data_IF_800710588835
#
_entry.id   IF_800710588835
#
_cell.length_a   1.000
_cell.length_b   1.000
_cell.length_c   1.000
_cell.angle_alpha   90.00
_cell.angle_beta   90.00
_cell.angle_gamma   90.00
#
_symmetry.space_group_name_H-M   'P 1'
#
loop_
_entity.id
_entity.type
_entity.pdbx_description
1 polymer ?
#
# COMPACT_ATOMS: atom_id res chain seq x y z
N UNK A 1 -5.34 15.26 -8.79
CA UNK A 1 -4.55 16.83 -8.59
C UNK A 1 -3.35 16.80 -9.14
N UNK A 2 -3.63 17.75 -10.90
CA UNK A 2 -2.71 17.90 -11.38
C UNK A 2 -1.05 18.45 -10.88
N UNK A 3 -0.13 17.43 -11.11
CA UNK A 3 1.16 18.09 -10.64
C UNK A 3 0.91 19.72 -11.13
N UNK A 4 0.62 21.10 -10.07
CA UNK A 4 0.75 22.28 -10.19
C UNK A 4 2.30 22.39 -11.38
N UNK A 5 2.73 22.36 -12.65
CA UNK A 5 4.20 22.81 -12.92
C UNK A 5 4.54 24.19 -11.80
N UNK A 6 5.33 23.96 -11.63
CA UNK A 6 6.22 25.06 -11.12
C UNK A 6 5.32 26.59 -11.31
N UNK A 7 5.10 26.97 -12.46
CA UNK A 7 4.43 27.95 -12.86
C UNK A 7 2.87 28.40 -12.27
N UNK A 8 2.05 27.81 -11.73
CA UNK A 8 1.09 27.79 -11.14
C UNK A 8 0.77 28.09 -9.48
N UNK A 9 1.94 28.06 -8.73
CA UNK A 9 1.63 28.43 -7.65
C UNK A 9 1.88 29.89 -7.40
N UNK A 10 0.62 30.19 -7.17
CA UNK A 10 0.15 31.75 -7.18
C UNK A 10 1.34 32.81 -6.49
N UNK A 11 1.01 33.67 -6.85
CA UNK A 11 1.84 34.71 -6.68
C UNK A 11 2.16 35.38 -4.97
N UNK A 12 1.37 34.77 -4.07
CA UNK A 12 1.42 35.09 -3.00
C UNK A 12 2.15 34.50 -2.20
N UNK A 13 3.28 33.94 -2.38
CA UNK A 13 4.52 33.24 -1.48
C UNK A 13 5.66 34.30 -2.29
N UNK A 14 5.50 35.85 -2.24
CA UNK A 14 6.38 36.15 -1.80
C UNK A 14 7.00 36.85 -0.28
N UNK A 15 8.11 35.58 -0.13
CA UNK A 15 8.43 35.39 0.96
C UNK A 15 9.62 34.82 0.68
N UNK A 16 10.17 33.74 -0.34
CA UNK A 16 11.61 33.26 -0.20
C UNK A 16 11.33 32.44 -1.38
N UNK A 17 12.00 32.73 -2.22
CA UNK A 17 12.42 32.06 -3.50
C UNK A 17 13.78 30.78 -2.92
N UNK A 18 13.89 31.02 -1.64
CA UNK A 18 14.94 30.34 -0.78
C UNK A 18 14.50 28.96 -0.30
N UNK A 19 13.23 29.31 0.74
CA UNK A 19 12.36 28.30 1.17
C UNK A 19 11.86 27.26 -0.38
N UNK A 20 11.58 27.48 -1.38
CA UNK A 20 11.23 26.28 -2.50
C UNK A 20 12.62 25.83 -2.74
N UNK A 21 13.65 26.69 -3.13
CA UNK A 21 14.96 25.76 -3.47
C UNK A 21 15.58 24.81 -2.46
N UNK A 22 15.37 25.21 -1.44
CA UNK A 22 15.80 24.22 -0.29
C UNK A 22 14.98 23.07 0.36
N UNK A 23 13.41 22.82 -0.12
CA UNK A 23 12.92 22.08 -0.38
C UNK A 23 13.17 20.88 -0.94
N UNK A 24 13.02 21.30 -2.57
CA UNK A 24 13.48 20.66 -3.52
C UNK A 24 15.26 19.67 -3.64
N UNK A 25 15.98 20.18 -2.27
CA UNK A 25 17.10 19.11 -2.03
C UNK A 25 16.45 18.14 -1.20
N UNK A 26 15.29 17.55 -0.76
CA UNK A 26 14.62 16.46 0.04
C UNK A 26 13.59 15.56 -1.31
N UNK A 27 14.06 14.40 -0.97
CA UNK A 27 12.82 13.39 -1.63
C UNK A 27 11.62 13.67 -1.64
N UNK A 28 11.14 13.73 -2.50
CA UNK A 28 9.56 14.07 -2.47
C UNK A 28 8.73 13.13 -1.28
N UNK A 29 9.25 12.07 -1.10
CA UNK A 29 7.87 11.02 -0.41
C UNK A 29 8.73 10.92 1.18
N UNK A 30 10.16 11.52 1.56
CA UNK A 30 10.73 12.09 2.79
C UNK A 30 10.40 12.94 3.45
N UNK A 31 10.30 12.86 5.28
CA UNK A 31 9.79 13.99 6.30
C UNK A 31 10.97 15.22 5.58
N UNK A 32 11.70 15.57 4.95
CA UNK A 32 11.92 17.12 4.44
C UNK A 32 11.31 17.26 3.34
N UNK A 33 10.56 16.36 2.36
CA UNK A 33 10.04 16.74 1.38
C UNK A 33 8.60 17.07 1.40
N UNK A 34 7.85 16.47 2.50
CA UNK A 34 6.56 17.03 3.10
C UNK A 34 6.56 18.11 4.32
N UNK A 35 7.80 18.28 4.71
CA UNK A 35 7.85 19.50 5.51
C UNK A 35 7.90 20.85 5.70
N UNK A 36 6.91 21.43 6.04
CA UNK A 36 6.33 23.15 6.44
C UNK A 36 7.45 23.49 6.64
N UNK A 37 7.83 24.85 6.47
CA UNK A 37 9.47 25.51 6.98
C UNK A 37 8.23 26.51 7.85
N UNK A 38 7.10 26.97 7.98
CA UNK A 38 6.41 27.42 8.28
C UNK A 38 5.97 27.24 10.15
N UNK A 39 7.11 27.79 11.02
CA UNK A 39 6.36 27.01 12.59
C UNK A 39 7.26 28.18 13.38
N UNK A 40 6.18 27.87 14.47
CA UNK A 40 6.54 29.06 15.71
C UNK A 40 7.64 28.23 16.40
N UNK A 41 8.74 29.09 16.54
CA UNK A 41 9.88 28.31 17.27
C UNK A 41 10.39 29.85 18.43
N UNK A 42 10.78 28.98 19.72
CA UNK A 42 10.91 29.97 20.79
C UNK A 42 12.40 29.56 20.94
N UNK A 43 13.59 30.39 21.81
CA UNK A 43 14.55 30.03 22.81
C UNK A 43 14.04 29.88 24.27
N UNK A 44 14.92 28.88 24.44
CA UNK A 44 14.92 28.29 25.70
C UNK A 44 14.82 29.97 26.74
N UNK A 45 16.09 30.12 26.49
CA UNK A 45 16.28 31.40 27.65
C UNK A 45 15.69 32.59 27.28
N UNK A 46 14.60 32.77 26.67
CA UNK A 46 13.56 34.06 26.56
C UNK A 46 12.73 34.20 27.75
N UNK A 47 12.36 35.17 28.38
CA UNK A 47 11.48 35.76 29.31
C UNK A 47 9.87 34.82 28.51
N UNK A 48 8.43 34.31 29.27
CA UNK A 48 7.37 34.68 28.64
C UNK A 48 7.08 35.80 28.02
N UNK A 49 7.06 37.11 28.69
CA UNK A 49 7.09 38.59 27.57
C UNK A 49 7.63 38.27 26.46
N UNK A 50 8.94 38.34 26.65
CA UNK A 50 9.39 38.10 25.21
C UNK A 50 9.19 37.07 23.91
N UNK A 51 8.50 35.93 24.77
CA UNK A 51 7.92 34.60 23.97
C UNK A 51 6.76 35.14 23.65
N UNK A 52 6.09 35.99 24.22
CA UNK A 52 4.94 36.31 23.94
C UNK A 52 4.68 37.04 22.31
N UNK A 53 6.04 38.32 22.43
CA UNK A 53 6.11 39.34 21.41
C UNK A 53 7.04 38.93 20.58
N UNK A 54 7.47 37.58 20.26
CA UNK A 54 8.11 37.13 19.21
C UNK A 54 7.25 36.07 18.55
N UNK A 55 6.48 35.41 18.96
CA UNK A 55 5.16 34.23 18.47
C UNK A 55 4.22 35.44 17.84
N UNK A 56 3.72 36.85 18.15
CA UNK A 56 3.05 37.35 17.99
C UNK A 56 3.36 37.87 16.43
N UNK A 57 4.61 37.93 16.10
CA UNK A 57 5.03 38.22 14.74
C UNK A 57 4.93 37.21 14.04
N UNK A 58 5.81 35.60 14.83
CA UNK A 58 5.98 34.72 13.51
C UNK A 58 4.21 34.43 13.17
N UNK A 59 3.39 34.18 14.07
CA UNK A 59 2.25 33.66 13.75
C UNK A 59 1.57 34.13 12.93
N UNK A 60 1.25 35.34 12.33
CA UNK A 60 1.40 36.66 10.94
C UNK A 60 1.62 35.99 9.80
N UNK A 61 2.83 34.91 10.00
CA UNK A 61 3.20 34.15 8.70
C UNK A 61 3.18 32.59 8.30
N UNK A 62 2.63 32.13 10.04
CA UNK A 62 1.52 30.80 9.31
C UNK A 62 0.13 31.03 9.77
N UNK A 63 -0.65 29.99 9.05
CA UNK A 63 -1.61 29.94 8.99
C UNK A 63 -2.38 29.18 10.00
N UNK A 64 -1.68 28.24 10.70
CA UNK A 64 -2.25 27.88 11.95
C UNK A 64 -1.09 28.01 13.20
N UNK A 65 -1.31 28.20 14.28
CA UNK A 65 -0.10 27.68 15.42
C UNK A 65 -0.76 26.09 15.45
N UNK A 66 0.10 25.21 15.57
CA UNK A 66 -0.51 23.59 15.95
C UNK A 66 0.65 23.74 17.54
N UNK A 67 1.78 23.54 17.27
CA UNK A 67 2.81 23.42 18.61
C UNK A 67 3.45 25.10 18.26
N UNK A 68 4.30 24.80 19.73
CA UNK A 68 5.24 25.89 19.63
C UNK A 68 6.45 25.16 19.99
N UNK A 69 7.37 25.21 19.22
CA UNK A 69 8.91 24.37 19.60
C UNK A 69 9.69 25.06 20.69
N UNK A 70 10.20 24.42 21.60
CA UNK A 70 11.45 25.22 22.29
C UNK A 70 13.16 24.86 21.80
N UNK A 71 13.83 25.75 21.30
CA UNK A 71 14.77 25.64 20.53
C UNK A 71 16.17 26.43 21.61
N UNK A 72 17.27 25.41 21.48
CA UNK A 72 18.57 26.21 22.15
C UNK A 72 19.29 27.54 21.24
N UNK A 73 20.19 28.15 21.24
CA UNK A 73 20.92 29.01 20.65
C UNK A 73 21.22 28.52 19.07
N UNK A 74 21.45 27.38 18.80
CA UNK A 74 21.91 26.91 17.98
C UNK A 74 21.01 26.15 16.84
N UNK A 75 19.35 26.45 17.55
CA UNK A 75 18.40 25.66 16.39
C UNK A 75 18.19 23.81 17.05
N UNK A 76 18.73 23.62 17.97
CA UNK A 76 18.87 22.46 18.78
C UNK A 76 17.24 22.45 19.24
N UNK A 77 16.25 21.72 18.90
CA UNK A 77 15.34 21.26 19.51
C UNK A 77 15.36 20.71 20.51
N UNK A 78 14.40 21.30 21.83
CA UNK A 78 14.48 20.79 23.16
C UNK A 78 13.24 20.38 23.73
N UNK A 79 11.79 20.65 23.52
CA UNK A 79 10.93 20.26 23.67
C UNK A 79 9.69 21.07 22.98
N UNK A 80 8.87 21.32 23.36
CA UNK A 80 7.20 22.17 22.94
C UNK A 80 6.93 22.99 23.96
N UNK A 81 6.05 24.02 23.75
CA UNK A 81 5.73 24.55 24.53
C UNK A 81 4.14 24.86 24.51
N UNK A 82 3.41 24.63 25.99
CA UNK A 82 1.92 24.49 25.60
C UNK A 82 1.61 26.21 25.31
N UNK A 83 0.37 26.38 24.75
CA UNK A 83 -0.05 27.73 24.88
C UNK A 83 -0.66 28.19 25.82
N UNK A 84 -1.45 26.85 26.67
CA UNK A 84 -2.00 27.45 28.03
C UNK A 84 -0.88 27.71 28.84
N UNK A 85 0.55 26.78 29.00
CA UNK A 85 1.38 27.16 30.18
C UNK A 85 1.80 28.02 29.83
N UNK A 86 2.12 28.74 28.67
CA UNK A 86 2.85 30.05 28.60
C UNK A 86 1.69 31.17 28.87
N UNK A 87 0.38 31.17 28.77
CA UNK A 87 -0.78 31.85 29.16
C UNK A 87 -0.55 32.14 30.33
N UNK A 88 -0.37 30.71 31.33
CA UNK A 88 -0.83 30.81 32.98
C UNK A 88 0.89 31.20 33.65
N UNK A 89 1.75 31.35 32.85
CA UNK A 89 3.02 31.41 33.26
C UNK A 89 2.94 32.74 33.78
N UNK A 90 3.84 33.03 35.07
CA UNK A 90 4.74 34.41 35.18
C UNK A 90 5.77 34.76 34.05
N UNK A 91 4.84 35.96 33.91
CA UNK A 91 5.70 37.07 32.91
C UNK A 91 7.35 37.11 33.04
N UNK A 92 8.20 37.34 33.92
CA UNK A 92 9.46 37.12 34.74
C UNK A 92 9.83 35.76 33.95
N UNK A 93 9.02 34.35 34.56
CA UNK A 93 9.84 33.11 34.14
C UNK A 93 10.25 32.92 32.90
N UNK A 94 11.76 32.27 32.79
CA UNK A 94 12.23 31.40 31.38
C UNK A 94 11.28 30.71 31.28
N UNK A 95 11.40 30.58 29.46
CA UNK A 95 10.72 29.46 28.99
C UNK A 95 11.47 28.08 29.27
N UNK A 96 13.04 27.98 29.62
CA UNK A 96 13.61 27.20 29.82
C UNK A 96 12.80 26.53 31.34
N UNK A 97 11.73 26.84 32.14
CA UNK A 97 11.21 26.30 33.49
C UNK A 97 10.05 25.96 32.96
N UNK A 98 9.15 26.31 31.81
CA UNK A 98 7.66 25.92 31.27
C UNK A 98 7.60 25.36 30.44
N UNK A 99 8.52 24.77 29.56
CA UNK A 99 8.21 23.98 28.54
C UNK A 99 8.36 22.55 28.83
N UNK A 100 7.93 21.86 27.68
CA UNK A 100 7.65 20.18 28.11
C UNK A 100 8.65 19.91 27.47
N UNK A 101 10.06 19.23 28.12
CA UNK A 101 11.00 18.33 27.31
C UNK A 101 10.40 17.09 26.76
N UNK A 102 10.58 16.29 25.87
CA UNK A 102 11.35 15.33 24.73
C UNK A 102 9.79 15.08 24.49
N UNK A 103 10.30 15.96 23.39
CA UNK A 103 9.26 16.15 22.10
C UNK A 103 9.71 14.89 20.95
N UNK A 104 8.35 13.86 20.31
CA UNK A 104 8.67 12.99 19.12
C UNK A 104 9.06 13.93 17.91
N UNK A 105 9.85 13.90 17.13
CA UNK A 105 10.39 14.30 15.97
C UNK A 105 10.69 12.82 15.31
N UNK A 106 10.82 13.53 13.82
CA UNK A 106 11.26 12.85 13.18
C UNK A 106 12.61 13.94 12.23
N UNK A 107 13.61 13.07 11.86
CA UNK A 107 14.51 12.79 10.52
C UNK A 107 14.00 13.82 9.23
N UNK A 108 14.97 14.51 8.76
CA UNK A 108 14.31 15.00 7.12
C UNK A 108 14.41 13.73 6.20
N UNK A 109 15.34 12.50 6.21
CA UNK A 109 15.45 11.65 5.39
C UNK A 109 14.40 10.35 5.54
N UNK A 110 13.56 10.10 7.11
CA UNK A 110 12.90 9.50 6.93
C UNK A 110 11.47 9.21 5.80
N UNK A 111 11.25 8.29 5.62
CA UNK A 111 10.25 8.12 4.67
C UNK A 111 8.75 8.38 5.15
N UNK A 112 7.69 9.16 4.53
CA UNK A 112 6.51 9.51 4.80
C UNK A 112 5.41 8.77 5.39
N UNK A 113 5.21 7.37 4.62
CA UNK A 113 4.66 6.53 5.52
C UNK A 113 4.90 6.24 6.76
N UNK A 114 6.28 6.36 7.03
CA UNK A 114 6.38 5.74 8.36
C UNK A 114 6.40 6.85 9.20
N UNK A 115 6.68 8.36 8.97
CA UNK A 115 6.43 9.84 9.57
C UNK A 115 4.67 9.44 9.64
N UNK A 116 3.29 9.28 9.14
CA UNK A 116 2.19 8.58 8.92
C UNK A 116 1.91 7.67 9.79
N UNK A 117 2.66 6.47 10.17
CA UNK A 117 2.54 5.75 11.51
C UNK A 117 2.80 6.06 12.45
N UNK A 118 3.79 6.78 13.01
CA UNK A 118 4.27 7.72 14.08
C UNK A 118 3.39 8.27 14.48
N UNK A 119 3.25 9.72 13.45
CA UNK A 119 1.70 10.31 14.13
C UNK A 119 0.92 9.68 13.99
N UNK A 120 0.13 8.77 13.38
CA UNK A 120 -1.39 7.70 14.02
C UNK A 120 -1.08 7.06 15.39
N UNK A 121 0.05 6.26 15.45
CA UNK A 121 0.12 5.67 16.83
C UNK A 121 0.34 6.71 17.74
N UNK A 122 0.81 7.44 17.79
CA UNK A 122 0.95 8.77 19.37
C UNK A 122 -0.10 9.97 19.10
N UNK A 123 -1.36 9.82 17.92
CA UNK A 123 -2.60 11.16 17.75
C UNK A 123 -2.04 12.15 17.77
N UNK A 124 -0.52 12.43 17.43
CA UNK A 124 0.02 13.83 16.95
C UNK A 124 -0.54 14.11 15.52
N UNK A 125 -1.06 15.95 15.98
CA UNK A 125 -1.67 17.20 15.50
C UNK A 125 -0.67 17.05 14.31
N UNK A 126 0.43 17.40 14.90
CA UNK A 126 1.64 17.89 14.27
C UNK A 126 3.12 17.21 14.69
N UNK A 127 4.23 17.20 13.99
CA UNK A 127 5.62 16.66 14.18
C UNK A 127 6.35 17.18 14.02
N UNK A 128 7.55 17.97 14.56
CA UNK A 128 8.61 19.01 14.20
C UNK A 128 9.86 17.68 13.50
N UNK A 129 10.34 18.46 12.51
CA UNK A 129 11.22 17.20 11.50
C UNK A 129 12.68 18.58 11.79
N UNK A 130 13.64 17.68 12.15
CA UNK A 130 15.31 17.95 12.62
C UNK A 130 15.83 17.11 11.40
N UNK A 131 17.16 18.17 11.64
CA UNK A 131 18.08 17.47 10.63
C UNK A 131 19.44 16.55 11.27
N UNK A 132 20.16 16.12 10.91
CA UNK A 132 21.00 15.04 11.76
C UNK A 132 21.98 15.65 12.76
N UNK A 133 22.09 16.95 12.75
CA UNK A 133 22.24 17.85 14.06
C UNK A 133 21.10 18.11 15.19
N UNK A 134 20.14 17.37 14.77
CA UNK A 134 18.62 17.61 15.85
C UNK A 134 18.27 19.59 15.89
N UNK A 135 18.60 20.15 14.51
CA UNK A 135 18.50 21.41 14.74
C UNK A 135 16.81 21.28 14.03
N UNK A 136 15.93 22.16 14.46
CA UNK A 136 14.57 22.11 14.31
C UNK A 136 14.92 22.83 12.06
N UNK A 137 14.21 22.15 11.43
CA UNK A 137 14.24 22.41 10.26
C UNK A 137 12.74 22.68 9.52
N UNK A 138 11.85 21.95 10.07
CA UNK A 138 10.33 21.98 9.56
C UNK A 138 9.30 21.50 10.31
N UNK A 139 8.19 21.28 10.03
CA UNK A 139 7.21 20.74 10.95
C UNK A 139 5.93 19.67 9.68
N UNK A 140 5.66 18.64 10.32
CA UNK A 140 4.99 18.17 9.28
C UNK A 140 3.60 18.21 9.97
N UNK A 141 2.13 18.38 9.27
CA UNK A 141 1.19 18.77 10.07
C UNK A 141 0.05 16.94 9.64
N UNK A 142 -0.94 17.33 10.50
CA UNK A 142 -1.73 15.90 9.99
C UNK A 142 -2.24 15.75 8.61
N UNK A 143 -2.76 17.46 8.28
CA UNK A 143 -3.54 17.17 7.04
C UNK A 143 -2.86 16.89 5.91
N UNK A 144 -1.53 17.49 5.78
CA UNK A 144 -0.06 16.93 4.81
C UNK A 144 -0.23 15.11 4.89
N UNK A 145 0.02 14.47 6.16
CA UNK A 145 -0.59 12.97 5.97
C UNK A 145 -1.33 12.46 5.86
N UNK A 146 -2.91 13.27 6.12
CA UNK A 146 -3.95 12.90 5.32
C UNK A 146 -4.02 12.62 3.86
N UNK A 147 -3.61 13.88 3.56
CA UNK A 147 -3.20 13.53 1.84
C UNK A 147 -1.81 12.75 1.13
N UNK A 148 -0.73 12.68 1.80
CA UNK A 148 -0.14 11.16 1.55
C UNK A 148 -0.93 10.19 1.69
N UNK A 149 -1.58 9.68 2.63
CA UNK A 149 -2.12 8.53 2.99
C UNK A 149 -3.18 7.95 1.73
N UNK A 150 -3.98 9.09 1.20
CA UNK A 150 -4.76 9.00 0.29
C UNK A 150 -3.95 8.92 -1.12
N UNK A 151 -3.15 9.47 -1.07
CA UNK A 151 -2.43 9.62 -2.52
C UNK A 151 -1.91 7.84 -2.90
N UNK A 152 -0.86 7.71 -1.66
CA UNK A 152 -0.36 6.35 -1.42
C UNK A 152 -1.70 5.10 -1.59
N UNK A 153 -2.57 5.24 -1.16
CA UNK A 153 -4.03 4.61 -1.21
C UNK A 153 -4.71 3.97 -2.51
N UNK A 154 -4.82 5.50 -3.17
CA UNK A 154 -5.17 5.35 -4.33
C UNK A 154 -4.16 4.70 -5.87
N UNK A 155 -2.69 5.01 -5.15
CA UNK A 155 -1.31 4.35 -6.31
C UNK A 155 -1.61 2.63 -5.45
N UNK A 156 -1.92 2.55 -4.54
CA UNK A 156 -2.15 1.00 -4.18
C UNK A 156 -3.36 0.18 -4.77
N UNK A 157 -4.31 0.93 -5.00
CA UNK A 157 -5.66 0.82 -6.04
C UNK A 157 -5.13 0.41 -7.17
N UNK A 158 -4.63 1.55 -7.92
CA UNK A 158 -3.89 1.51 -9.16
C UNK A 158 -3.14 0.40 -9.42
N UNK A 159 -2.03 0.22 -8.99
CA UNK A 159 -1.42 -0.70 -9.32
C UNK A 159 -2.00 -2.81 -8.88
N UNK A 160 -2.95 -2.27 -7.71
CA UNK A 160 -3.87 -3.78 -7.77
C UNK A 160 -5.11 -4.24 -8.96
N UNK A 161 -5.40 -2.97 -9.58
CA UNK A 161 -6.20 -2.87 -10.76
C UNK A 161 -5.20 -3.02 -11.92
N UNK A 162 -3.55 -3.31 -11.82
CA UNK A 162 -3.04 -3.76 -13.37
C UNK A 162 -2.97 -1.69 -14.07
N UNK A 163 -2.60 -1.19 -13.33
CA UNK A 163 -2.02 0.02 -13.41
C UNK A 163 -0.65 0.54 -13.16
N UNK A 164 0.09 1.05 -14.30
CA UNK A 164 1.61 1.05 -13.36
C UNK A 164 1.80 2.74 -13.59
N UNK A 165 0.80 3.66 -13.61
CA UNK A 165 1.48 4.94 -13.59
C UNK A 165 0.22 5.94 -12.49
N UNK A 166 0.51 6.69 -11.93
CA UNK A 166 -0.48 7.36 -11.39
C UNK A 166 -1.40 7.93 -12.76
N UNK A 167 -2.37 8.11 -13.03
CA UNK A 167 -3.48 8.55 -14.09
C UNK A 167 -4.55 8.83 -13.31
N UNK A 168 -5.29 9.80 -14.08
CA UNK A 168 -6.76 10.41 -14.13
C UNK A 168 -7.71 9.77 -15.11
N UNK A 169 -9.07 9.76 -14.59
CA UNK A 169 -9.85 9.77 -16.01
C UNK A 169 -9.94 10.62 -17.25
N UNK A 170 -9.39 11.41 -16.90
CA UNK A 170 -9.23 12.59 -18.18
C UNK A 170 -8.20 12.98 -18.67
N UNK A 171 -7.08 12.01 -18.20
CA UNK A 171 -5.61 11.94 -18.82
C UNK A 171 -6.07 12.11 -20.24
N UNK A 172 -4.89 12.24 -21.03
CA UNK A 172 -4.91 12.06 -22.45
C UNK A 172 -5.19 10.26 -22.92
N UNK A 173 -5.54 9.92 -23.77
CA UNK A 173 -5.64 8.56 -24.28
C UNK A 173 -3.93 7.28 -24.28
N UNK A 174 -3.21 8.61 -24.69
CA UNK A 174 -1.48 7.65 -24.92
C UNK A 174 -1.12 7.66 -22.77
N UNK A 175 -1.41 8.42 -22.59
CA UNK A 175 -1.32 8.18 -21.11
C UNK A 175 -1.86 7.18 -19.82
N UNK A 176 -3.22 7.18 -20.17
CA UNK A 176 -3.84 5.98 -20.20
C UNK A 176 -3.65 4.50 -20.67
N UNK A 177 -3.23 4.57 -21.97
CA UNK A 177 -2.26 3.70 -22.97
C UNK A 177 -1.16 3.02 -22.16
N UNK A 178 -0.16 3.80 -21.86
CA UNK A 178 1.10 3.89 -21.65
C UNK A 178 0.84 3.35 -20.07
N UNK A 179 -0.02 3.57 -19.09
CA UNK A 179 -0.30 3.13 -17.76
C UNK A 179 -0.96 1.43 -17.61
N UNK A 180 -1.92 1.06 -17.99
CA UNK A 180 -2.44 0.07 -18.85
C UNK A 180 -1.58 -0.81 -19.96
N UNK A 181 -1.00 -0.34 -20.72
CA UNK A 181 -0.53 -1.50 -21.68
C UNK A 181 0.47 -2.51 -21.19
N UNK A 182 1.58 -2.49 -20.00
CA UNK A 182 2.45 -3.31 -19.76
C UNK A 182 1.48 -4.49 -19.14
N UNK A 183 0.91 -4.00 -18.45
CA UNK A 183 0.03 -5.12 -17.59
C UNK A 183 -1.40 -6.22 -18.91
N UNK A 184 -1.70 -5.26 -19.75
CA UNK A 184 -2.18 -5.96 -20.60
C UNK A 184 -1.30 -7.06 -21.50
N UNK A 185 0.12 -6.76 -21.65
CA UNK A 185 0.91 -7.44 -22.70
C UNK A 185 1.27 -8.69 -21.57
N UNK A 186 1.32 -8.62 -20.10
CA UNK A 186 1.39 -9.78 -19.06
C UNK A 186 0.74 -10.70 -19.28
N UNK A 187 -0.35 -10.03 -19.50
CA UNK A 187 -2.03 -11.00 -19.73
C UNK A 187 -1.97 -11.53 -20.89
N UNK A 188 -1.79 -11.16 -21.95
CA UNK A 188 -1.44 -11.62 -23.38
C UNK A 188 -0.88 -12.81 -23.19
N UNK A 189 0.78 -12.69 -22.75
CA UNK A 189 1.59 -13.77 -22.25
C UNK A 189 1.39 -14.89 -22.14
N UNK A 190 0.49 -14.69 -21.00
CA UNK A 190 0.04 -15.51 -19.76
C UNK A 190 -0.99 -16.45 -20.88
N UNK A 191 -2.22 -15.74 -21.45
CA UNK A 191 -2.80 -16.00 -21.80
C UNK A 191 -2.53 -17.33 -23.00
N UNK A 192 -1.45 -17.22 -23.85
CA UNK A 192 -0.85 -17.57 -24.37
C UNK A 192 0.15 -18.69 -23.63
N UNK A 193 0.89 -18.66 -22.63
CA UNK A 193 0.55 -19.74 -22.06
C UNK A 193 0.00 -20.55 -21.47
N UNK A 194 -1.21 -20.27 -21.81
CA UNK A 194 -2.24 -21.11 -20.79
C UNK A 194 -2.58 -22.26 -22.48
N UNK A 195 -2.95 -21.82 -24.09
CA UNK A 195 -2.70 -22.29 -25.06
C UNK A 195 -1.90 -23.40 -25.08
N UNK A 196 -0.68 -22.95 -24.72
CA UNK A 196 0.37 -24.47 -25.41
C UNK A 196 -0.09 -25.53 -24.16
N UNK A 197 -0.58 -25.06 -22.47
CA UNK A 197 -0.40 -25.78 -22.16
C UNK A 197 -1.85 -27.06 -22.30
N UNK A 198 -3.12 -26.25 -22.67
CA UNK A 198 -4.12 -26.79 -23.88
C UNK A 198 -3.64 -28.00 -24.90
N UNK A 199 -2.69 -27.37 -25.88
CA UNK A 199 -2.52 -28.15 -26.48
C UNK A 199 -1.61 -29.56 -26.50
N UNK A 200 -0.73 -29.25 -25.06
CA UNK A 200 -0.13 -30.12 -24.24
C UNK A 200 -1.13 -31.81 -23.94
N UNK A 201 -2.24 -31.19 -23.80
CA UNK A 201 -2.96 -32.10 -23.38
C UNK A 201 -4.48 -32.23 -23.93
N UNK A 202 -4.11 -31.73 -25.81
CA UNK A 202 -4.80 -32.33 -27.00
C UNK A 202 -5.30 -33.50 -26.46
N UNK A 203 -4.28 -34.59 -27.03
CA UNK A 203 -4.20 -36.20 -27.21
C UNK A 203 -5.60 -36.67 -26.05
N UNK A 204 -5.04 -36.33 -24.97
CA UNK A 204 -6.46 -36.84 -23.74
C UNK A 204 -7.75 -36.10 -24.23
N UNK A 205 -7.67 -34.78 -24.30
CA UNK A 205 -8.93 -34.03 -24.34
C UNK A 205 -10.07 -34.42 -25.64
N UNK A 206 -9.41 -34.95 -26.42
CA UNK A 206 -9.93 -35.78 -27.83
C UNK A 206 -10.78 -37.08 -27.45
N UNK A 207 -10.23 -37.68 -26.62
CA UNK A 207 -11.05 -38.73 -26.20
C UNK A 207 -12.33 -38.60 -25.84
N UNK A 208 -13.52 -39.56 -26.49
CA UNK A 208 -14.78 -39.14 -25.89
C UNK A 208 -15.19 -39.24 -25.11
N UNK A 209 -14.69 -39.68 -23.44
CA UNK A 209 -15.39 -40.16 -22.07
C UNK A 209 -14.71 -38.14 -21.51
N UNK A 210 -13.61 -37.68 -22.33
CA UNK A 210 -13.25 -36.35 -21.23
C UNK A 210 -13.42 -35.00 -21.96
N UNK A 211 -14.04 -34.90 -23.42
CA UNK A 211 -14.16 -34.13 -24.24
C UNK A 211 -14.98 -33.01 -23.00
N UNK A 212 -15.54 -33.25 -22.52
CA UNK A 212 -17.01 -32.38 -21.64
C UNK A 212 -15.40 -31.70 -20.95
N UNK A 213 -14.57 -32.11 -20.09
CA UNK A 213 -13.94 -31.41 -18.98
C UNK A 213 -13.09 -30.12 -19.74
N UNK A 214 -12.90 -30.01 -21.03
CA UNK A 214 -12.48 -28.76 -21.63
C UNK A 214 -13.82 -27.80 -21.34
N UNK A 215 -14.83 -27.83 -21.38
CA UNK A 215 -15.89 -26.78 -21.62
C UNK A 215 -15.79 -26.24 -19.54
N UNK A 216 -14.96 -27.32 -18.72
CA UNK A 216 -15.18 -26.27 -17.19
C UNK A 216 -13.85 -26.09 -17.01
N UNK A 217 -12.77 -25.56 -18.26
CA UNK A 217 -11.72 -25.07 -18.48
C UNK A 217 -11.46 -23.03 -17.78
N UNK A 218 -12.84 -22.67 -18.42
CA UNK A 218 -13.01 -21.57 -17.70
C UNK A 218 -13.76 -21.23 -16.51
N UNK A 219 -14.35 -22.23 -15.74
CA UNK A 219 -14.40 -22.08 -14.54
C UNK A 219 -13.27 -22.51 -13.59
N UNK A 220 -12.51 -23.50 -14.30
CA UNK A 220 -11.12 -23.63 -13.20
C UNK A 220 -10.40 -22.17 -13.00
N UNK A 221 -9.83 -21.31 -13.92
CA UNK A 221 -9.53 -20.50 -14.42
C UNK A 221 -9.91 -19.17 -13.54
N UNK A 222 -11.27 -19.27 -13.56
CA UNK A 222 -12.43 -17.67 -13.27
C UNK A 222 -11.80 -18.26 -11.54
N UNK A 223 -11.90 -19.84 -10.81
CA UNK A 223 -12.00 -19.70 -9.90
C UNK A 223 -10.61 -19.95 -9.51
N UNK A 224 -9.51 -19.81 -9.70
CA UNK A 224 -7.91 -19.87 -9.66
C UNK A 224 -7.40 -18.43 -9.30
N UNK A 225 -7.75 -17.82 -10.92
CA UNK A 225 -7.62 -16.48 -10.38
C UNK A 225 -8.10 -15.73 -9.37
N UNK A 226 -9.90 -15.77 -9.22
CA UNK A 226 -10.03 -15.36 -8.09
C UNK A 226 -10.02 -15.46 -6.60
N UNK A 227 -9.44 -16.84 -6.76
CA UNK A 227 -9.14 -17.07 -5.12
C UNK A 227 -7.55 -16.73 -4.69
N UNK A 228 -6.34 -16.69 -5.84
CA UNK A 228 -5.41 -15.75 -5.79
C UNK A 228 -4.94 -14.34 -5.17
N UNK A 229 -6.31 -13.65 -5.93
CA UNK A 229 -6.60 -12.25 -5.65
C UNK A 229 -6.79 -11.90 -4.76
N UNK A 230 -7.92 -12.42 -3.94
CA UNK A 230 -8.65 -12.86 -2.40
C UNK A 230 -7.28 -12.82 -1.81
N UNK A 231 -6.35 -13.86 -1.57
CA UNK A 231 -5.72 -14.74 -0.80
C UNK A 231 -4.66 -13.10 -0.85
N UNK A 232 -4.15 -12.48 -1.70
CA UNK A 232 -2.85 -11.65 -2.31
C UNK A 232 -3.59 -10.14 -1.71
N UNK A 233 -4.94 -10.09 -2.15
CA UNK A 233 -5.00 -8.49 -1.40
C UNK A 233 -5.48 -8.39 0.09
N UNK A 234 -5.51 -10.18 0.96
CA UNK A 234 -5.66 -10.04 2.42
C UNK A 234 -4.30 -9.47 2.80
N UNK A 235 -3.29 -10.09 2.13
CA UNK A 235 -1.82 -10.34 2.41
C UNK A 235 -1.52 -8.88 2.49
N UNK A 236 -1.40 -8.29 1.39
CA UNK A 236 -1.35 -7.39 0.56
C UNK A 236 -1.28 -5.52 1.94
N UNK A 237 -2.97 -5.87 2.14
CA UNK A 237 -3.44 -4.91 3.44
C UNK A 237 -2.49 -5.37 4.43
N UNK A 238 -2.65 -6.81 4.90
CA UNK A 238 -1.78 -6.92 6.56
C UNK A 238 -0.47 -6.27 6.23
N UNK A 239 0.22 -6.56 4.96
CA UNK A 239 1.41 -6.12 5.39
C UNK A 239 1.65 -4.22 5.45
N UNK A 240 0.74 -3.84 4.85
CA UNK A 240 0.59 -2.31 4.59
C UNK A 240 0.28 -1.93 5.98
N UNK A 241 -0.31 -2.77 7.04
CA UNK A 241 -0.96 -2.63 8.45
C UNK A 241 -0.18 -2.62 9.17
N UNK A 242 1.22 -3.92 9.07
CA UNK A 242 2.35 -4.69 9.98
C UNK A 242 1.17 -5.69 11.16
N UNK A 243 0.60 -6.19 10.05
CA UNK A 243 -0.62 -7.02 10.87
C UNK A 243 -0.01 -8.37 10.65
N UNK A 244 0.58 -8.84 9.71
CA UNK A 244 1.72 -9.60 9.33
C UNK A 244 2.75 -10.60 9.54
N UNK A 245 2.25 -10.54 10.93
CA UNK A 245 3.47 -11.05 11.98
C UNK A 245 3.21 -12.48 12.29
N UNK A 246 4.53 -13.28 12.79
CA UNK A 246 4.55 -15.05 12.71
C UNK A 246 5.36 -15.52 11.86
N UNK A 247 5.57 -16.72 12.05
CA UNK A 247 5.51 -17.66 10.71
C UNK A 247 4.83 -17.81 9.36
N UNK A 248 5.59 -17.95 8.33
CA UNK A 248 5.23 -18.15 7.00
C UNK A 248 4.85 -19.71 7.22
N UNK A 249 5.40 -20.54 7.65
CA UNK A 249 4.26 -21.39 7.50
C UNK A 249 3.08 -21.93 8.36
N UNK A 250 3.14 -21.11 9.39
CA UNK A 250 1.75 -21.10 9.81
C UNK A 250 0.66 -20.62 9.62
N UNK A 251 1.21 -19.33 8.21
CA UNK A 251 0.01 -18.80 7.72
C UNK A 251 -0.04 -19.70 6.40
N UNK A 252 0.81 -20.36 5.56
CA UNK A 252 0.61 -21.25 4.09
C UNK A 252 -0.47 -22.01 5.50
N UNK A 253 -0.01 -23.04 6.56
CA UNK A 253 -1.22 -24.00 6.68
C UNK A 253 -2.42 -23.39 7.10
N UNK A 254 -2.57 -21.66 7.55
CA UNK A 254 -4.41 -21.40 7.36
C UNK A 254 -4.51 -21.09 6.01
N UNK A 255 -3.94 -20.92 5.60
CA UNK A 255 -4.46 -20.99 4.10
C UNK A 255 -4.81 -22.29 2.97
N UNK A 256 -4.37 -23.43 3.49
CA UNK A 256 -4.82 -24.63 3.48
C UNK A 256 -6.03 -24.90 4.08
N UNK A 257 -6.44 -24.80 5.28
CA UNK A 257 -7.47 -24.82 6.07
C UNK A 257 -8.53 -23.61 5.42
N UNK A 258 -8.36 -23.08 5.14
CA UNK A 258 -9.33 -22.00 4.07
C UNK A 258 -10.06 -22.51 2.69
N UNK A 259 -8.54 -23.14 2.34
CA UNK A 259 -8.65 -23.84 0.87
C UNK A 259 -9.61 -24.52 0.89
N UNK A 260 -9.22 -25.75 1.96
CA UNK A 260 -10.09 -27.13 2.48
C UNK A 260 -11.45 -26.70 2.50
N UNK A 261 -11.91 -25.54 3.29
CA UNK A 261 -13.34 -25.35 3.42
C UNK A 261 -14.09 -24.42 2.14
N UNK A 262 -13.35 -23.70 1.54
CA UNK A 262 -14.12 -22.88 0.34
C UNK A 262 -14.18 -24.11 -0.79
N UNK A 263 -12.81 -24.37 -0.95
CA UNK A 263 -12.90 -25.44 -2.13
C UNK A 263 -13.69 -26.82 -2.02
N UNK A 264 -13.67 -27.17 -0.92
CA UNK A 264 -15.17 -28.44 -0.15
C UNK A 264 -16.03 -27.98 -0.06
N UNK A 265 -16.43 -26.79 -0.09
CA UNK A 265 -17.84 -26.44 -0.52
C UNK A 265 -18.04 -26.39 -2.12
N UNK A 266 -17.34 -25.24 -2.88
CA UNK A 266 -17.36 -25.33 -4.04
C UNK A 266 -17.31 -26.56 -4.79
N UNK A 267 -16.31 -27.43 -4.53
CA UNK A 267 -16.54 -28.95 -5.06
C UNK A 267 -17.84 -29.27 -5.05
N UNK A 268 -18.60 -29.46 -3.55
CA UNK A 268 -19.69 -29.89 -3.76
C UNK A 268 -20.87 -29.35 -4.40
N UNK A 269 -20.95 -27.91 -4.67
CA UNK A 269 -21.70 -26.95 -5.62
C UNK A 269 -21.68 -27.96 -7.04
N UNK A 270 -20.32 -28.35 -7.60
CA UNK A 270 -20.00 -28.75 -8.96
C UNK A 270 -20.49 -30.54 -9.20
N UNK A 271 -20.17 -31.14 -7.73
CA UNK A 271 -20.91 -32.25 -7.63
C UNK A 271 -22.38 -32.17 -8.27
N UNK A 272 -22.87 -31.62 -7.06
CA UNK A 272 -24.09 -31.28 -7.79
C UNK A 272 -25.06 -30.62 -9.15
N UNK A 273 -24.79 -30.07 -9.42
CA UNK A 273 -24.52 -29.41 -10.91
C UNK A 273 -24.35 -30.76 -11.79
N UNK A 274 -23.37 -31.51 -11.53
CA UNK A 274 -23.00 -32.83 -12.79
C UNK A 274 -24.11 -33.71 -12.39
N UNK A 275 -24.73 -33.60 -11.30
CA UNK A 275 -25.53 -34.84 -10.55
C UNK A 275 -27.32 -33.76 -11.43
N UNK A 276 -27.49 -32.63 -11.31
CA UNK A 276 -28.49 -31.74 -12.00
C UNK A 276 -27.97 -32.12 -13.67
N UNK A 277 -27.47 -32.06 -14.25
CA UNK A 277 -26.87 -32.19 -15.41
C UNK A 277 -27.06 -33.61 -16.04
N UNK A 278 -27.01 -34.75 -15.05
CA UNK A 278 -26.83 -35.82 -15.75
C UNK A 278 -25.01 -35.73 -16.33
N UNK A 279 -24.54 -35.07 -15.80
CA UNK A 279 -22.74 -35.78 -16.53
C UNK A 279 -22.32 -37.17 -15.96
N UNK A 280 -21.64 -37.43 -15.96
CA UNK A 280 -20.46 -38.68 -15.24
C UNK A 280 -20.01 -38.43 -14.09
N UNK A 281 -20.47 -39.69 -13.09
CA UNK A 281 -20.27 -39.19 -11.82
C UNK A 281 -18.40 -38.88 -11.94
N UNK A 282 -17.88 -39.96 -12.71
CA UNK A 282 -16.51 -39.99 -12.62
C UNK A 282 -15.31 -38.52 -13.27
N UNK A 283 -16.18 -38.08 -14.14
CA UNK A 283 -16.01 -36.76 -14.92
C UNK A 283 -16.23 -35.47 -13.74
N UNK A 284 -17.59 -35.56 -13.08
CA UNK A 284 -17.87 -34.54 -11.73
C UNK A 284 -17.21 -34.67 -11.24
N UNK A 285 -16.54 -35.76 -9.97
CA UNK A 285 -15.60 -36.25 -9.19
C UNK A 285 -14.27 -35.48 -9.50
N UNK A 286 -13.67 -35.83 -10.87
CA UNK A 286 -12.81 -35.03 -11.42
C UNK A 286 -12.39 -33.71 -11.20
N UNK A 287 -13.77 -33.21 -11.44
CA UNK A 287 -13.52 -31.51 -11.67
C UNK A 287 -13.72 -30.91 -10.19
N UNK A 288 -14.49 -31.48 -9.47
CA UNK A 288 -14.56 -31.30 -8.12
C UNK A 288 -13.27 -31.57 -7.62
N UNK A 289 -12.73 -32.32 -7.54
CA UNK A 289 -10.86 -32.94 -6.80
C UNK A 289 -10.51 -32.12 -7.35
N UNK A 290 -10.48 -31.69 -9.03
CA UNK A 290 -9.51 -30.92 -9.29
C UNK A 290 -9.25 -29.24 -8.76
N UNK A 291 -10.29 -28.74 -9.18
CA UNK A 291 -10.67 -27.73 -8.40
C UNK A 291 -10.61 -27.57 -6.70
N UNK A 292 -11.09 -28.18 -5.88
CA UNK A 292 -10.03 -27.90 -4.68
C UNK A 292 -9.06 -27.83 -4.68
N UNK A 293 -8.14 -29.11 -5.82
CA UNK A 293 -6.11 -29.00 -5.27
C UNK A 293 -6.61 -27.47 -6.04
N UNK A 294 -6.96 -27.34 -7.43
CA UNK A 294 -6.67 -25.59 -7.14
C UNK A 294 -6.90 -24.73 -6.68
N UNK A 295 -7.62 -24.67 -5.96
CA UNK A 295 -8.19 -23.57 -5.20
C UNK A 295 -7.08 -23.16 -3.83
N UNK A 296 -6.74 -24.48 -3.62
CA UNK A 296 -5.57 -24.51 -2.36
C UNK A 296 -4.25 -24.37 -2.99
N UNK A 297 -3.57 -24.60 -4.33
CA UNK A 297 -2.80 -23.63 -4.31
C UNK A 297 -2.84 -22.53 -4.94
N UNK A 298 -3.85 -21.99 -5.53
CA UNK A 298 -4.12 -20.67 -6.15
C UNK A 298 -4.08 -19.84 -4.48
N UNK A 299 -4.84 -20.12 -3.38
CA UNK A 299 -4.92 -19.49 -2.24
C UNK A 299 -2.93 -19.70 -1.70
N UNK A 300 -2.48 -20.20 -1.98
CA UNK A 300 -1.08 -20.52 -1.23
C UNK A 300 0.10 -19.10 -2.15
N UNK A 301 -0.19 -19.70 -3.72
CA UNK A 301 0.53 -18.58 -4.61
C UNK A 301 0.51 -17.12 -4.21
N UNK A 302 -0.93 -16.88 -4.20
CA UNK A 302 -1.58 -15.59 -3.76
C UNK A 302 -1.01 -15.12 -2.05
N UNK A 303 -0.96 -15.94 -1.65
CA UNK A 303 -0.11 -15.39 0.17
C UNK A 303 1.27 -15.36 0.11
N UNK A 304 1.82 -16.21 -0.55
CA UNK A 304 3.48 -16.65 -0.89
C UNK A 304 3.75 -15.70 -1.32
N UNK A 305 3.26 -15.15 -2.79
CA UNK A 305 3.82 -14.08 -3.31
C UNK A 305 4.19 -12.76 -2.84
N UNK A 306 3.26 -12.45 -2.27
CA UNK A 306 3.60 -10.38 -1.78
C UNK A 306 3.93 -10.81 -0.37
N UNK A 307 4.71 -11.63 0.16
CA UNK A 307 4.93 -11.62 1.17
C UNK A 307 6.54 -11.78 0.82
N UNK A 308 7.26 -12.56 0.04
CA UNK A 308 8.28 -12.93 -0.79
C UNK A 308 8.64 -11.37 -1.50
N UNK A 309 7.93 -10.74 -2.25
CA UNK A 309 8.61 -9.45 -2.87
C UNK A 309 8.45 -8.49 -1.28
N UNK A 310 7.86 -8.51 -0.54
CA UNK A 310 8.01 -7.49 0.78
C UNK A 310 9.47 -7.75 1.29
N UNK A 311 9.69 -8.99 1.52
CA UNK A 311 10.87 -9.50 2.10
C UNK A 311 12.26 -9.11 1.47
N UNK A 312 12.32 -8.89 -0.07
CA UNK A 312 12.95 -8.26 -0.98
C UNK A 312 12.91 -6.96 -1.09
N UNK A 313 12.11 -6.26 -0.55
CA UNK A 313 11.57 -4.69 -0.38
C UNK A 313 10.82 -4.01 -1.65
N UNK A 314 10.66 -5.41 -2.37
CA UNK A 314 9.45 -5.36 -3.74
C UNK A 314 8.32 -4.58 -3.21
N UNK A 315 7.74 -3.67 -3.81
CA UNK A 315 5.76 -3.19 -3.14
C UNK A 315 5.13 -4.11 -3.24
N UNK A 316 4.84 -4.94 -2.24
CA UNK A 316 3.65 -6.33 -2.58
C UNK A 316 2.71 -5.86 -3.37
N UNK A 317 2.02 -4.82 -3.43
CA UNK A 317 0.94 -4.07 -4.35
C UNK A 317 1.36 -4.62 -5.79
N UNK A 318 2.38 -4.97 -6.55
CA UNK A 318 2.70 -5.64 -7.49
C UNK A 318 1.92 -6.99 -7.79
N UNK A 319 1.68 -7.18 -6.66
CA UNK A 319 1.57 -8.79 -6.71
C UNK A 319 0.17 -9.20 -6.54
N UNK A 320 -0.64 -8.27 -6.67
CA UNK A 320 -2.45 -8.42 -6.67
C UNK A 320 -2.66 -8.11 -8.22
N UNK A 321 -4.12 -8.16 -8.37
CA UNK A 321 -4.75 -7.82 -9.97
C UNK A 321 -3.75 -9.07 -11.04
N UNK A 322 -3.37 -8.54 -11.95
CA UNK A 322 -3.11 -9.16 -13.19
C UNK A 322 -2.11 -10.37 -13.25
N UNK A 323 -1.17 -9.57 -12.19
CA UNK A 323 -0.24 -10.64 -12.63
C UNK A 323 -0.62 -12.13 -11.49
N UNK A 324 -1.65 -11.61 -10.31
CA UNK A 324 -1.98 -13.61 -9.89
C UNK A 324 -2.47 -13.96 -10.12
N UNK A 325 -3.95 -13.22 -10.80
CA UNK A 325 -4.61 -13.60 -12.09
C UNK A 325 -4.08 -14.75 -13.06
N UNK A 326 -3.11 -14.00 -13.94
CA UNK A 326 -2.69 -14.57 -15.06
C UNK A 326 -1.77 -16.15 -14.67
N UNK A 327 -0.73 -15.40 -13.15
CA UNK A 327 -0.21 -16.84 -13.14
C UNK A 327 -1.20 -17.67 -12.49
N UNK A 328 -2.35 -17.74 -11.69
CA UNK A 328 -2.65 -18.60 -11.19
C UNK A 328 -4.13 -19.07 -12.47
N UNK A 329 -4.06 -18.58 -13.42
CA UNK A 329 -4.84 -19.26 -14.65
C UNK A 329 -3.71 -20.21 -15.15
N UNK A 330 -2.70 -19.85 -15.39
CA UNK A 330 -1.53 -20.98 -16.19
C UNK A 330 -1.91 -21.91 -15.05
N UNK A 331 -0.85 -21.91 -14.19
CA UNK A 331 -1.28 -22.84 -12.62
C UNK A 331 -1.99 -23.86 -12.72
N UNK A 332 -3.43 -23.17 -12.44
CA UNK A 332 -4.81 -23.96 -12.50
C UNK A 332 -5.26 -24.97 -13.64
N UNK A 333 -5.05 -24.28 -14.81
CA UNK A 333 -5.53 -25.18 -16.02
C UNK A 333 -4.52 -26.37 -15.99
N UNK A 334 -3.02 -25.87 -16.08
CA UNK A 334 -2.07 -27.33 -15.85
C UNK A 334 -2.62 -28.03 -14.50
N UNK A 335 -2.86 -27.69 -13.53
CA UNK A 335 -3.02 -28.77 -12.43
C UNK A 335 -4.46 -29.20 -12.52
N UNK A 336 -5.36 -28.57 -13.63
CA UNK A 336 -6.25 -29.43 -13.55
C UNK A 336 -6.46 -30.75 -14.64
N UNK A 337 -6.03 -30.21 -15.40
CA UNK A 337 -5.83 -31.29 -16.24
C UNK A 337 -4.78 -32.61 -15.85
N UNK A 338 -3.81 -32.18 -15.20
CA UNK A 338 -3.01 -32.88 -14.81
C UNK A 338 -3.76 -34.21 -13.73
N UNK A 339 -4.42 -33.41 -12.79
CA UNK A 339 -4.93 -34.59 -11.78
C UNK A 339 -6.21 -35.32 -12.96
N UNK A 340 -6.85 -34.13 -14.20
CA UNK A 340 -7.83 -35.22 -14.73
C UNK A 340 -7.08 -36.17 -15.30
N UNK A 341 -6.22 -35.95 -15.88
CA UNK A 341 -5.23 -37.44 -16.84
C UNK A 341 -4.87 -37.95 -15.79
N UNK A 342 -4.73 -38.05 -14.49
CA UNK A 342 -3.68 -39.09 -13.74
C UNK A 342 -5.48 -39.93 -13.21
N UNK A 343 -6.49 -39.37 -12.92
CA UNK A 343 -7.67 -39.97 -12.39
C UNK A 343 -8.70 -40.93 -13.42
N UNK A 344 -8.24 -40.29 -14.49
CA UNK A 344 -9.24 -40.97 -15.57
C UNK A 344 -8.37 -41.28 -16.88
N UNK A 345 -7.01 -42.25 -16.33
CA UNK A 345 -6.22 -42.79 -17.65
C UNK A 345 -5.57 -43.46 -16.60
#
# INVERSE_FOLDING_TARGET
>A
FKQKTAYEIPLRLVGSEMCIRDSLTYDENSAGGLMAKELVCVNQNWTVTRCVREMRIQAQEVTRVHSIYVVDNEDVLLGRLSLKDLLTANEKSKIASIYIPKVDYVQVDIDGEEVAKIMSKYDLEAIPVVNENKQLVGRITIDDIVDLIKDEAEKDYQLAAGISSDVEADDSILQLTKARLPWLVLGLIGGLGSVFILEGFESFMNHPSYKALFFFTPLIAAMAGNVGVQSSAIIVQGLANDVVKGSLLNRLLKEVGLGLINGGALALLVILFGVATQQPTDVSLTIALSMLCVIIISALIGTFVPIILNRRGIDPAIATGPFITTSNDIFGIFLFFYIAKWLLV
#
